data_IF_707208869239
#
_entry.id   IF_707208869239
#
_cell.length_a   1.000
_cell.length_b   1.000
_cell.length_c   1.000
_cell.angle_alpha   90.00
_cell.angle_beta   90.00
_cell.angle_gamma   90.00
#
_symmetry.space_group_name_H-M   'P 1'
#
loop_
_entity.id
_entity.type
_entity.pdbx_description
1 polymer ?
#
# COMPACT_ATOMS: atom_id res chain seq x y z
N UNK A 1 -13.40 1.39 -22.15
CA UNK A 1 -13.52 0.90 -20.64
C UNK A 1 -12.39 0.67 -20.65
N UNK A 2 -11.98 1.43 -19.28
CA UNK A 2 -10.72 0.93 -18.13
C UNK A 2 -11.10 -0.84 -17.94
N UNK A 3 -10.36 -2.05 -18.11
CA UNK A 3 -10.31 -2.82 -17.43
C UNK A 3 -10.24 -2.99 -15.76
N UNK A 4 -10.53 -3.87 -15.20
CA UNK A 4 -10.17 -3.93 -13.65
C UNK A 4 -8.82 -3.84 -13.55
N UNK A 5 -7.63 -4.89 -14.18
CA UNK A 5 -6.27 -4.27 -14.16
C UNK A 5 -5.86 -3.06 -14.34
N UNK A 6 -6.35 -2.37 -15.32
CA UNK A 6 -6.70 -0.81 -15.91
C UNK A 6 -6.16 -0.19 -14.65
N UNK A 7 -7.75 -0.27 -13.85
CA UNK A 7 -7.38 0.53 -12.80
C UNK A 7 -6.99 0.30 -11.22
N UNK A 8 -6.71 -1.20 -10.90
CA UNK A 8 -5.71 -1.43 -10.22
C UNK A 8 -4.05 -0.92 -10.25
N UNK A 9 -3.75 -0.93 -11.30
CA UNK A 9 -2.00 -0.77 -12.00
C UNK A 9 -2.28 0.87 -11.71
N UNK A 10 -3.39 1.80 -12.03
CA UNK A 10 -3.81 2.82 -12.26
C UNK A 10 -3.69 3.87 -10.21
N UNK A 11 -4.08 2.98 -9.70
CA UNK A 11 -4.38 2.68 -8.13
C UNK A 11 -2.56 3.18 -7.79
N UNK A 12 -2.36 1.95 -7.84
CA UNK A 12 -0.49 1.37 -7.68
C UNK A 12 0.37 2.34 -8.11
N UNK A 13 0.24 2.77 -9.26
CA UNK A 13 0.83 4.04 -9.88
C UNK A 13 0.82 5.45 -8.90
N UNK A 14 -0.41 5.53 -8.43
CA UNK A 14 -0.78 6.90 -7.83
C UNK A 14 -0.82 6.76 -6.48
N UNK A 15 -0.42 5.68 -6.14
CA UNK A 15 -0.16 4.94 -4.31
C UNK A 15 1.92 5.60 -4.64
N UNK A 16 2.62 4.71 -5.48
CA UNK A 16 3.71 4.94 -5.72
C UNK A 16 4.41 6.18 -5.93
N UNK A 17 3.37 6.97 -6.66
CA UNK A 17 4.29 8.57 -6.48
C UNK A 17 3.95 9.78 -6.05
N UNK A 18 2.63 9.06 -4.88
CA UNK A 18 1.79 9.86 -3.82
C UNK A 18 1.24 10.73 -4.32
N UNK A 19 0.80 10.20 -5.64
CA UNK A 19 -0.11 11.62 -6.55
C UNK A 19 -1.67 11.19 -5.91
N UNK A 20 -2.16 12.21 -5.02
CA UNK A 20 -3.04 12.93 -4.41
C UNK A 20 -3.94 11.29 -3.90
N UNK A 21 -3.49 10.83 -3.42
CA UNK A 21 -3.49 9.51 -1.83
C UNK A 21 -3.27 10.04 -0.84
N UNK A 22 -2.63 11.18 -0.31
CA UNK A 22 -1.87 11.69 0.98
C UNK A 22 -1.47 10.61 1.76
N UNK A 23 -0.55 9.46 1.60
CA UNK A 23 -0.38 8.24 2.25
C UNK A 23 0.06 8.92 3.57
N UNK A 24 0.73 9.56 3.76
CA UNK A 24 1.03 9.91 5.16
C UNK A 24 -0.35 10.01 6.19
N UNK A 25 -1.27 10.99 5.55
CA UNK A 25 -2.23 11.41 6.58
C UNK A 25 -3.26 9.87 6.63
N UNK A 26 -3.07 9.15 5.69
CA UNK A 26 -3.61 7.54 5.60
C UNK A 26 -2.81 6.54 7.01
N UNK A 27 -1.97 6.98 6.91
CA UNK A 27 -0.88 6.18 7.91
C UNK A 27 -0.93 6.72 8.76
N UNK A 28 -1.39 7.90 9.27
CA UNK A 28 -1.64 8.60 10.76
C UNK A 28 -2.82 7.86 10.97
N UNK A 29 -3.80 8.33 10.01
CA UNK A 29 -5.13 7.48 11.00
C UNK A 29 -5.29 6.23 11.01
N UNK A 30 -4.42 5.33 10.21
CA UNK A 30 -4.41 3.85 10.35
C UNK A 30 -3.87 4.08 11.59
N UNK A 31 -2.79 4.63 12.37
CA UNK A 31 -2.26 4.00 12.99
C UNK A 31 -1.93 4.79 14.40
N UNK A 32 -2.64 5.71 14.11
CA UNK A 32 -2.83 7.37 15.42
C UNK A 32 -1.44 8.51 15.07
N UNK A 33 -0.56 7.26 14.14
CA UNK A 33 0.40 8.34 13.87
C UNK A 33 1.19 7.90 13.07
N UNK A 34 2.75 8.44 12.22
CA UNK A 34 3.34 7.94 11.26
C UNK A 34 4.27 6.83 11.88
N UNK A 35 4.51 5.93 11.53
CA UNK A 35 5.41 4.95 11.50
C UNK A 35 7.00 5.56 11.03
N UNK A 36 7.95 5.35 11.82
CA UNK A 36 9.18 5.35 11.78
C UNK A 36 9.61 4.91 10.24
N UNK A 37 9.23 4.00 9.75
CA UNK A 37 9.18 3.07 8.02
C UNK A 37 7.91 2.96 8.28
N UNK A 38 7.23 3.69 7.61
CA UNK A 38 6.10 3.39 6.28
C UNK A 38 5.73 2.71 5.33
N UNK A 39 5.48 1.22 5.65
CA UNK A 39 5.54 0.74 4.74
C UNK A 39 4.19 0.07 4.25
N UNK A 40 3.67 -0.29 3.13
CA UNK A 40 2.71 -0.92 2.95
C UNK A 40 3.06 -1.98 1.65
N UNK A 41 2.31 -3.17 1.89
CA UNK A 41 2.58 -4.26 0.86
C UNK A 41 0.94 -4.55 0.06
N UNK A 42 1.18 -4.88 -1.00
CA UNK A 42 0.31 -5.53 -1.56
C UNK A 42 -0.36 -6.84 -1.49
N UNK A 43 -1.39 -7.41 -1.40
CA UNK A 43 -1.68 -9.04 -0.97
C UNK A 43 -2.86 -9.18 -2.26
N UNK A 44 -2.64 -10.52 -2.88
CA UNK A 44 -4.31 -10.75 -3.86
C UNK A 44 -3.91 -10.87 -5.45
N UNK A 45 -4.94 -11.18 -5.72
CA UNK A 45 -5.09 -11.01 -6.95
C UNK A 45 -6.07 -10.58 -8.44
N UNK A 46 -6.01 -9.97 -9.04
CA UNK A 46 -7.19 -9.13 -9.56
C UNK A 46 -7.60 -8.18 -8.74
N UNK A 47 -9.05 -8.21 -8.70
CA UNK A 47 -9.80 -7.51 -7.98
C UNK A 47 -10.18 -8.35 -6.42
N UNK A 48 -9.19 -9.13 -5.79
CA UNK A 48 -9.17 -9.57 -4.87
C UNK A 48 -7.72 -9.09 -3.95
N UNK A 49 -7.64 -8.04 -4.33
CA UNK A 49 -6.52 -7.57 -3.94
C UNK A 49 -6.65 -6.14 -2.91
N UNK A 50 -5.45 -6.88 -1.77
CA UNK A 50 -5.63 -5.39 -0.49
C UNK A 50 -4.64 -4.97 -0.60
N UNK A 51 -4.37 -3.74 0.09
CA UNK A 51 -3.37 -3.21 0.52
C UNK A 51 -3.51 -3.27 2.26
N UNK A 52 -1.93 -3.42 2.43
CA UNK A 52 -1.94 -3.93 4.13
C UNK A 52 -0.65 -3.18 4.35
N UNK A 53 -1.41 -2.17 5.41
CA UNK A 53 -0.62 -1.15 6.24
C UNK A 53 0.47 -2.06 7.24
N UNK A 54 2.17 -1.73 6.84
CA UNK A 54 2.99 -2.71 7.63
C UNK A 54 3.20 -1.81 9.01
N UNK A 55 3.03 -2.82 10.29
CA UNK A 55 3.54 -2.25 11.28
C UNK A 55 5.14 -2.05 11.19
N UNK A 56 5.91 -1.49 12.39
CA UNK A 56 7.18 -1.27 12.75
C UNK A 56 7.70 -3.08 13.22
N UNK A 57 6.77 -3.62 13.30
CA UNK A 57 7.63 -4.94 14.35
C UNK A 57 6.64 -5.99 13.37
N UNK A 58 6.56 -5.72 12.04
CA UNK A 58 5.81 -6.78 11.00
C UNK A 58 6.76 -7.45 10.82
N UNK A 59 7.49 -8.47 9.73
CA UNK A 59 8.09 -9.30 9.00
C UNK A 59 7.22 -9.31 7.72
N UNK A 60 7.33 -8.44 6.76
CA UNK A 60 6.88 -8.14 4.99
C UNK A 60 7.13 -9.16 4.28
N UNK A 61 7.88 -10.42 4.95
CA UNK A 61 8.40 -11.58 3.96
C UNK A 61 6.81 -12.53 4.47
N UNK A 62 6.96 -12.86 5.70
CA UNK A 62 5.69 -13.49 6.51
C UNK A 62 4.54 -13.13 6.10
N UNK A 63 4.17 -11.76 5.56
CA UNK A 63 2.61 -11.40 4.90
C UNK A 63 2.06 -11.90 4.08
N UNK A 64 3.47 -12.21 2.85
CA UNK A 64 2.83 -13.20 1.60
C UNK A 64 2.66 -11.98 0.60
N UNK A 65 3.52 -11.22 0.77
CA UNK A 65 3.39 -9.82 0.09
C UNK A 65 4.03 -10.08 -1.65
N UNK A 66 3.06 -9.43 -2.95
CA UNK A 66 3.65 -9.88 -4.09
C UNK A 66 4.30 -8.20 -4.69
N UNK A 67 3.83 -7.15 -3.90
CA UNK A 67 4.49 -6.04 -4.07
C UNK A 67 4.91 -5.22 -3.06
N UNK A 68 5.78 -4.40 -2.55
CA UNK A 68 5.97 -3.98 -1.13
C UNK A 68 6.62 -2.58 -1.69
N UNK A 69 6.25 -1.28 -1.05
CA UNK A 69 6.52 0.06 -1.32
C UNK A 69 6.69 0.67 0.59
N UNK A 70 8.20 1.56 0.56
CA UNK A 70 8.20 1.95 1.81
C UNK A 70 8.19 3.59 1.28
N UNK A 71 8.08 4.29 1.94
CA UNK A 71 7.78 5.76 1.90
C UNK A 71 9.45 6.64 2.53
N UNK A 72 9.73 7.22 1.78
CA UNK A 72 11.07 7.89 1.80
C UNK A 72 10.91 9.12 2.99
#
# INVERSE_FOLDING_TARGET
MTTPEGVILLAVFHIKNDIGVGLKDVFIQAFGKLPAIPRLGIKGEGLDTEIIFIKDNENWFDLGFKVMMQLS
#
